data_IF_448753034163
#
_entry.id   IF_448753034163
#
_cell.length_a   1.000
_cell.length_b   1.000
_cell.length_c   1.000
_cell.angle_alpha   90.00
_cell.angle_beta   90.00
_cell.angle_gamma   90.00
#
_symmetry.space_group_name_H-M   'P 1'
#
loop_
_entity.id
_entity.type
_entity.pdbx_description
1 polymer ?
#
# COMPACT_ATOMS: atom_id res chain seq x y z
N UNK A 1 -5.22 8.72 -13.69
CA UNK A 1 -5.60 8.27 -12.25
C UNK A 1 -5.88 6.90 -12.08
N UNK A 2 -4.94 7.08 -11.03
CA UNK A 2 -4.33 5.83 -10.46
C UNK A 2 -5.10 5.12 -9.57
N UNK A 3 -5.06 3.41 -9.55
CA UNK A 3 -5.68 3.15 -8.58
C UNK A 3 -4.69 1.32 -8.32
N UNK A 4 -4.59 1.74 -6.59
CA UNK A 4 -3.61 0.85 -6.00
C UNK A 4 -3.76 -0.41 -4.70
N UNK A 5 -3.61 -1.11 -5.05
CA UNK A 5 -3.87 -1.84 -3.92
C UNK A 5 -2.98 -2.03 -2.97
N UNK A 6 -3.67 -1.95 -1.71
CA UNK A 6 -2.15 -1.83 -0.19
C UNK A 6 -2.73 -2.92 0.20
N UNK A 7 -1.89 -3.88 1.04
CA UNK A 7 -1.62 -4.77 2.31
C UNK A 7 -1.63 -3.90 3.04
N UNK A 8 -2.32 -3.99 4.45
CA UNK A 8 -2.11 -3.32 5.86
C UNK A 8 -2.44 -4.43 6.31
N UNK A 9 -1.39 -4.28 7.25
CA UNK A 9 -1.08 -5.50 8.38
C UNK A 9 -1.36 -4.34 10.22
N UNK A 10 -2.11 -5.18 10.51
CA UNK A 10 -2.51 -4.76 11.83
C UNK A 10 -2.39 -6.19 13.08
N UNK A 11 -2.70 -5.72 14.61
CA UNK A 11 -2.75 -7.00 15.50
C UNK A 11 -3.72 -7.40 15.13
N UNK A 12 -4.60 -8.68 15.36
CA UNK A 12 -6.27 -8.34 15.41
C UNK A 12 -6.66 -7.81 16.13
N UNK A 13 -6.04 -7.74 17.75
CA UNK A 13 -6.96 -6.95 18.36
C UNK A 13 -7.34 -5.25 18.22
N UNK A 14 -6.54 -4.41 17.31
CA UNK A 14 -6.18 -3.17 16.63
C UNK A 14 -7.47 -3.31 14.89
N UNK A 15 -7.67 -4.47 14.58
CA UNK A 15 -8.27 -4.57 13.29
C UNK A 15 -9.30 -3.29 13.26
N UNK A 16 -10.42 -3.29 13.51
CA UNK A 16 -11.50 -2.54 13.87
C UNK A 16 -11.30 -1.37 13.80
N UNK A 17 -10.41 -1.05 14.84
CA UNK A 17 -10.22 0.73 14.97
C UNK A 17 -9.36 0.75 13.11
N UNK A 18 -8.57 0.26 13.26
CA UNK A 18 -7.57 0.76 11.93
C UNK A 18 -8.52 0.36 10.56
N UNK A 19 -9.36 -0.05 10.53
CA UNK A 19 -10.31 -0.21 9.12
C UNK A 19 -11.44 0.83 9.69
N UNK A 20 -11.52 1.43 10.78
CA UNK A 20 -12.57 3.04 10.55
C UNK A 20 -11.57 3.69 10.48
N UNK A 21 -10.14 3.81 10.82
CA UNK A 21 -9.10 5.05 10.46
C UNK A 21 -9.24 5.00 9.75
N UNK A 22 -9.06 3.83 8.36
CA UNK A 22 -8.58 3.69 6.89
C UNK A 22 -9.50 4.38 5.74
N UNK A 23 -10.63 4.36 6.71
CA UNK A 23 -12.16 4.41 5.89
C UNK A 23 -12.43 5.93 5.70
N UNK A 24 -11.70 6.17 7.00
CA UNK A 24 -11.68 7.75 7.09
C UNK A 24 -11.00 8.64 6.41
N UNK A 25 -9.88 8.35 5.38
CA UNK A 25 -8.62 8.66 4.82
C UNK A 25 -9.44 8.79 3.41
N UNK A 26 -9.42 9.78 2.95
CA UNK A 26 -9.96 10.90 1.47
C UNK A 26 -9.21 9.72 0.37
N UNK A 27 -10.16 9.05 -0.47
CA UNK A 27 -9.70 8.31 -1.60
C UNK A 27 -9.06 6.90 -1.26
N UNK A 28 -9.42 6.38 0.42
CA UNK A 28 -9.06 5.12 0.21
C UNK A 28 -10.37 4.03 0.27
N UNK A 29 -10.54 3.12 0.07
CA UNK A 29 -10.95 2.32 0.12
C UNK A 29 -10.89 0.91 0.73
N UNK A 30 -11.56 0.13 1.87
CA UNK A 30 -11.47 -1.29 2.69
C UNK A 30 -12.39 -1.90 1.78
N UNK A 31 -11.26 -3.22 1.34
CA UNK A 31 -12.02 -3.97 0.46
C UNK A 31 -12.47 -5.08 0.89
N UNK A 32 -11.55 -5.57 1.57
CA UNK A 32 -11.47 -6.82 2.59
C UNK A 32 -10.77 -6.97 3.76
N UNK A 33 -11.05 -7.67 4.88
CA UNK A 33 -10.51 -7.53 6.47
C UNK A 33 -10.55 -9.25 6.67
N UNK A 34 -9.48 -9.66 6.91
CA UNK A 34 -9.55 -11.09 7.52
C UNK A 34 -8.53 -10.45 9.38
N UNK A 35 -9.78 -10.64 10.69
CA UNK A 35 -9.34 -10.24 11.45
C UNK A 35 -8.93 -11.39 12.33
N UNK A 36 -8.89 -12.41 12.10
CA UNK A 36 -7.65 -13.61 12.73
C UNK A 36 -6.19 -13.27 12.20
N UNK A 37 -5.70 -12.91 11.13
CA UNK A 37 -4.77 -13.33 10.68
C UNK A 37 -4.34 -11.43 10.69
N UNK A 38 -5.43 -10.44 10.94
CA UNK A 38 -4.62 -9.17 10.98
C UNK A 38 -4.57 -8.17 9.72
N UNK A 39 -5.06 -8.65 8.52
CA UNK A 39 -4.69 -8.17 7.14
C UNK A 39 -5.84 -7.64 6.48
N UNK A 40 -5.53 -6.53 6.43
CA UNK A 40 -6.56 -5.85 5.37
C UNK A 40 -6.30 -5.49 3.96
N UNK A 41 -7.06 -5.23 3.25
CA UNK A 41 -7.02 -4.92 2.14
C UNK A 41 -7.46 -3.85 1.47
N UNK A 42 -6.39 -3.13 1.39
CA UNK A 42 -7.20 -1.93 0.63
C UNK A 42 -7.01 -1.58 -0.65
N UNK A 43 -8.15 -0.73 -1.58
CA UNK A 43 -7.68 0.23 -2.60
C UNK A 43 -7.70 1.46 -2.55
N UNK A 44 -6.62 2.44 -3.03
CA UNK A 44 -6.91 3.89 -3.17
C UNK A 44 -6.89 4.39 -4.39
N UNK A 45 -7.52 5.44 -4.99
CA UNK A 45 -7.50 6.33 -6.10
C UNK A 45 -6.69 7.53 -5.73
N UNK A 46 -5.81 7.81 -6.70
CA UNK A 46 -5.33 8.79 -6.44
C UNK A 46 -5.54 9.78 -8.30
N UNK A 47 -4.78 11.15 -8.26
CA UNK A 47 -5.01 11.87 -9.62
C UNK A 47 -3.56 11.19 -10.46
N UNK A 48 -2.34 11.38 -9.16
CA UNK A 48 -1.25 10.82 -10.30
C UNK A 48 -0.02 10.45 -9.41
N UNK A 49 0.88 9.92 -9.57
CA UNK A 49 1.52 8.89 -8.53
C UNK A 49 2.57 9.76 -7.43
N UNK A 50 2.35 11.27 -7.37
CA UNK A 50 2.53 12.08 -6.05
C UNK A 50 1.81 11.82 -5.43
N UNK A 51 0.70 11.86 -5.46
CA UNK A 51 -1.02 11.89 -4.44
C UNK A 51 -0.73 10.51 -4.31
N UNK A 52 -0.26 9.51 -4.93
CA UNK A 52 -0.82 7.76 -4.52
C UNK A 52 0.33 7.72 -3.39
N UNK A 53 1.69 8.03 -3.42
CA UNK A 53 2.71 7.92 -2.32
C UNK A 53 2.29 8.67 -1.53
N UNK A 54 1.71 10.00 -1.55
CA UNK A 54 1.51 10.66 -0.19
C UNK A 54 -0.30 9.96 0.41
N UNK A 55 -0.64 9.21 -0.39
CA UNK A 55 -1.93 8.44 0.25
C UNK A 55 -1.09 6.89 0.80
N UNK A 56 0.01 6.57 0.63
CA UNK A 56 0.58 5.56 1.24
C UNK A 56 0.99 5.93 2.67
N UNK A 57 1.82 6.90 2.24
CA UNK A 57 2.27 7.71 3.77
C UNK A 57 1.16 7.95 4.42
N UNK A 58 -0.20 8.04 4.59
CA UNK A 58 -0.48 7.89 5.24
C UNK A 58 -1.64 7.00 5.49
N UNK A 59 -1.59 5.90 5.05
CA UNK A 59 -2.07 4.77 5.48
C UNK A 59 -1.30 4.22 6.90
N UNK A 60 0.58 3.91 6.20
CA UNK A 60 1.07 3.93 6.91
C UNK A 60 1.49 4.62 8.13
N UNK A 61 0.98 6.10 8.58
CA UNK A 61 1.21 6.24 9.77
C UNK A 61 -0.13 6.29 10.69
N UNK A 62 -1.20 5.22 9.73
CA UNK A 62 -2.21 5.28 10.98
C UNK A 62 -1.73 4.52 12.26
N UNK A 63 -2.24 4.98 13.36
CA UNK A 63 -2.07 4.23 14.66
C UNK A 63 -2.06 2.23 14.16
N UNK A 64 -1.51 1.67 15.06
CA UNK A 64 -1.38 -0.03 15.18
C UNK A 64 -1.36 -0.97 13.93
N UNK A 65 -1.38 0.52 12.38
CA UNK A 65 -0.52 -0.48 11.32
C UNK A 65 0.91 -0.41 11.87
N UNK A 66 0.95 -1.74 11.64
CA UNK A 66 2.61 -2.78 11.87
C UNK A 66 3.32 -2.37 10.38
N UNK A 67 2.11 -2.96 8.80
CA UNK A 67 3.00 -2.35 7.52
C UNK A 67 1.88 -2.06 6.68
N UNK A 68 2.06 -1.48 5.50
CA UNK A 68 1.36 -1.32 4.23
C UNK A 68 1.99 -1.15 3.39
N UNK A 69 2.14 -2.09 2.32
CA UNK A 69 2.80 -2.34 1.11
C UNK A 69 2.00 -2.15 0.31
N UNK A 70 2.16 -1.51 -0.95
CA UNK A 70 1.79 -1.53 -2.44
C UNK A 70 1.90 -2.62 -3.61
N UNK A 71 1.16 -3.67 -3.42
CA UNK A 71 1.00 -4.70 -3.87
C UNK A 71 0.64 -4.81 -5.58
N UNK A 72 0.06 -3.68 -6.40
CA UNK A 72 -0.37 -3.56 -7.51
C UNK A 72 -0.48 -2.38 -7.62
N UNK A 73 -0.60 -1.56 -8.56
CA UNK A 73 -0.57 -0.51 -9.19
C UNK A 73 -0.99 -0.44 -10.38
N UNK A 74 -2.52 -0.01 -10.74
CA UNK A 74 -3.37 0.46 -12.21
C UNK A 74 -2.81 1.80 -12.62
N UNK A 75 -2.22 2.00 -13.76
CA UNK A 75 -2.20 3.56 -14.19
C UNK A 75 -3.07 3.73 -15.83
N UNK A 76 -4.27 3.97 -15.13
CA UNK A 76 -5.22 3.99 -16.56
C UNK A 76 -4.44 5.42 -17.79
N UNK A 77 -4.52 4.35 -18.34
CA UNK A 77 -3.97 4.96 -19.91
C UNK A 77 -4.05 6.60 -19.89
N UNK A 78 -2.30 7.08 -19.47
CA UNK A 78 -1.65 8.21 -20.07
C UNK A 78 -0.85 7.65 -21.29
N UNK A 79 -1.46 8.36 -22.11
CA UNK A 79 -0.59 8.32 -23.26
C UNK A 79 1.48 8.55 -23.33
N UNK A 80 1.78 8.19 -22.24
CA UNK A 80 3.13 8.32 -21.52
C UNK A 80 3.48 7.18 -21.77
N UNK A 81 4.40 6.54 -22.72
CA UNK A 81 4.75 4.82 -22.40
C UNK A 81 6.50 5.84 -21.73
N UNK A 82 7.06 5.34 -20.72
CA UNK A 82 7.99 5.32 -19.80
C UNK A 82 9.11 4.30 -19.86
N UNK A 83 9.42 4.52 -20.52
CA UNK A 83 10.85 3.75 -21.02
C UNK A 83 11.93 2.94 -19.90
N UNK A 84 11.99 3.80 -18.55
CA UNK A 84 12.52 3.46 -17.58
C UNK A 84 11.98 3.81 -16.43
N UNK A 85 11.83 2.86 -15.30
CA UNK A 85 11.19 2.75 -13.82
C UNK A 85 11.72 4.29 -13.75
N UNK A 86 11.27 5.63 -13.08
CA UNK A 86 11.05 6.85 -12.65
C UNK A 86 12.52 7.11 -11.30
N UNK A 87 13.23 7.78 -11.45
CA UNK A 87 14.56 7.61 -10.44
C UNK A 87 14.34 7.97 -9.41
N UNK A 88 13.19 8.44 -9.06
CA UNK A 88 12.78 8.38 -7.59
C UNK A 88 11.86 6.76 -6.58
N UNK A 89 11.66 5.85 -7.68
CA UNK A 89 11.42 4.90 -7.59
C UNK A 89 12.21 3.54 -7.89
N UNK A 90 13.55 4.25 -8.06
CA UNK A 90 14.81 3.35 -8.51
C UNK A 90 15.49 3.25 -7.19
N UNK A 91 15.35 3.85 -6.21
CA UNK A 91 16.54 4.66 -4.98
C UNK A 91 15.72 3.49 -3.78
N UNK A 92 14.53 2.79 -4.04
CA UNK A 92 14.23 1.73 -3.30
C UNK A 92 14.57 -0.20 -3.62
N UNK A 93 14.59 0.56 -4.87
CA UNK A 93 14.66 -1.52 -5.30
C UNK A 93 15.86 -2.31 -5.25
N UNK A 94 16.94 -1.17 -4.39
CA UNK A 94 18.18 -1.92 -3.70
C UNK A 94 18.46 -2.64 -2.40
N UNK A 95 17.64 -2.38 -1.31
CA UNK A 95 17.88 -2.53 -0.09
C UNK A 95 16.57 -3.46 0.45
N UNK A 96 15.75 -3.42 -0.21
CA UNK A 96 14.22 -4.41 0.54
C UNK A 96 14.67 -5.82 0.44
N UNK A 97 15.18 -6.36 -0.33
CA UNK A 97 15.83 -8.01 -0.75
C UNK A 97 16.40 -8.79 -0.46
N UNK A 98 17.19 -8.50 0.57
CA UNK A 98 17.60 -9.69 1.85
C UNK A 98 16.31 -10.96 1.96
N UNK A 99 16.18 -11.80 1.18
CA UNK A 99 15.72 -12.79 1.38
C UNK A 99 15.97 -13.61 2.98
N UNK A 100 15.46 -13.52 3.16
CA UNK A 100 15.86 -14.43 4.80
C UNK A 100 16.30 -15.98 4.48
N UNK A 101 17.62 -16.24 4.82
CA UNK A 101 17.68 -17.62 4.22
C UNK A 101 16.58 -18.64 4.27
N UNK A 102 16.20 -19.20 5.55
CA UNK A 102 15.32 -19.98 6.29
C UNK A 102 14.22 -19.84 4.99
N UNK A 103 13.85 -19.15 4.47
CA UNK A 103 12.65 -19.19 3.72
C UNK A 103 12.93 -19.58 1.85
N UNK A 104 14.52 -19.77 1.34
CA UNK A 104 14.83 -20.18 0.66
C UNK A 104 14.69 -21.64 0.22
N UNK A 105 13.88 -22.44 0.87
CA UNK A 105 13.37 -24.06 0.53
C UNK A 105 12.15 -23.92 0.26
#
# INVERSE_FOLDING_TARGET
MNLSGVLVVAKPEWVEQVVASLQGLPGVEVHQTDAETGRIVVVQEAADIHAELDALKRIKAVPHVIMAEMVYHYIAEDDKVYDQLPPELQADAGEACAIPTYLQD
#
